data_IF_497463415318
#
_entry.id   IF_497463415318
#
_cell.length_a   1.000
_cell.length_b   1.000
_cell.length_c   1.000
_cell.angle_alpha   90.00
_cell.angle_beta   90.00
_cell.angle_gamma   90.00
#
_symmetry.space_group_name_H-M   'P 1'
#
loop_
_entity.id
_entity.type
_entity.pdbx_description
1 polymer ?
#
# COMPACT_ATOMS: atom_id res chain seq x y z
N UNK A 1 5.90 40.94 -30.71
CA UNK A 1 6.78 40.01 -30.23
C UNK A 1 7.84 39.26 -31.66
N UNK A 2 7.99 40.14 -32.28
CA UNK A 2 8.91 39.76 -33.59
C UNK A 2 9.93 41.13 -33.78
N UNK A 3 10.73 41.43 -32.92
CA UNK A 3 11.75 42.57 -33.17
C UNK A 3 12.79 41.60 -32.95
N UNK A 4 13.59 41.79 -34.18
CA UNK A 4 14.89 40.66 -34.57
C UNK A 4 16.06 41.10 -33.38
N UNK A 5 16.34 40.56 -32.80
CA UNK A 5 17.98 40.62 -31.96
C UNK A 5 19.09 41.58 -32.77
N UNK A 6 18.99 41.25 -34.16
CA UNK A 6 19.74 41.97 -34.96
C UNK A 6 19.14 43.20 -34.93
N UNK A 7 18.23 43.52 -34.70
CA UNK A 7 17.53 45.14 -34.64
C UNK A 7 17.65 45.87 -33.75
N UNK A 8 17.47 44.95 -32.59
CA UNK A 8 17.63 45.30 -30.87
C UNK A 8 19.38 45.97 -30.36
N UNK A 9 20.06 45.51 -31.24
CA UNK A 9 21.73 45.50 -31.11
C UNK A 9 21.90 46.75 -32.09
N UNK A 10 21.65 47.55 -33.02
CA UNK A 10 21.46 48.03 -34.07
C UNK A 10 21.06 49.22 -33.18
N UNK A 11 20.04 49.10 -32.28
CA UNK A 11 18.87 50.17 -31.69
C UNK A 11 19.81 50.54 -30.56
N UNK A 12 20.94 49.63 -29.87
CA UNK A 12 21.45 50.20 -28.50
C UNK A 12 22.64 50.92 -28.71
N UNK A 13 23.19 51.14 -30.24
CA UNK A 13 24.03 52.41 -30.40
C UNK A 13 23.85 53.14 -30.26
N UNK A 14 22.58 53.55 -30.63
CA UNK A 14 21.90 54.89 -30.78
C UNK A 14 21.31 55.33 -29.63
N UNK A 15 20.85 54.53 -28.46
CA UNK A 15 20.38 54.41 -27.32
C UNK A 15 21.37 55.23 -26.31
N UNK A 16 22.59 54.13 -26.53
CA UNK A 16 23.56 55.25 -26.03
C UNK A 16 23.71 56.04 -26.17
N UNK A 17 23.45 56.56 -26.92
CA UNK A 17 24.32 58.06 -27.34
C UNK A 17 23.18 58.72 -26.49
N UNK A 18 23.94 60.06 -25.86
CA UNK A 18 23.43 61.32 -24.85
C UNK A 18 23.02 62.60 -26.08
N UNK A 19 22.93 62.21 -26.88
CA UNK A 19 21.66 62.82 -28.15
C UNK A 19 20.74 62.25 -28.12
N UNK A 20 20.77 61.76 -28.06
CA UNK A 20 19.14 60.24 -28.11
C UNK A 20 18.27 60.67 -27.19
N UNK A 21 18.24 61.94 -26.30
CA UNK A 21 17.17 61.54 -25.03
C UNK A 21 16.39 63.12 -25.36
N UNK A 22 15.05 62.14 -24.95
CA UNK A 22 13.81 63.34 -25.06
C UNK A 22 14.04 64.82 -24.90
N UNK A 23 14.67 65.33 -23.96
CA UNK A 23 15.26 66.42 -23.29
C UNK A 23 15.74 67.04 -24.80
N UNK A 24 17.09 66.24 -25.16
CA UNK A 24 18.02 66.78 -26.21
C UNK A 24 17.61 66.85 -27.87
N UNK A 25 16.38 66.01 -28.20
CA UNK A 25 15.82 66.35 -29.34
C UNK A 25 14.56 66.88 -29.00
N UNK A 26 14.24 67.22 -28.41
CA UNK A 26 12.82 68.24 -27.97
C UNK A 26 13.23 69.95 -28.24
N UNK A 27 14.82 70.40 -28.16
CA UNK A 27 15.73 71.26 -28.90
C UNK A 27 15.40 71.56 -30.53
N UNK A 28 15.83 70.36 -30.70
CA UNK A 28 15.91 70.54 -32.02
C UNK A 28 14.09 69.56 -33.51
N UNK A 29 13.56 68.91 -32.47
CA UNK A 29 12.10 68.99 -32.97
C UNK A 29 11.13 68.57 -31.63
N UNK A 30 9.80 69.22 -31.60
CA UNK A 30 9.02 68.64 -30.73
C UNK A 30 8.13 67.05 -31.42
N UNK A 31 8.19 67.11 -32.61
CA UNK A 31 7.14 65.99 -33.28
C UNK A 31 8.73 64.67 -32.96
N UNK A 32 9.74 65.01 -32.58
CA UNK A 32 10.80 63.98 -32.94
C UNK A 32 10.69 63.39 -31.23
N UNK A 33 10.32 63.94 -30.32
CA UNK A 33 10.45 63.30 -29.25
C UNK A 33 9.57 62.04 -28.91
N UNK A 34 8.15 62.71 -29.20
CA UNK A 34 7.56 60.95 -29.46
C UNK A 34 8.18 59.95 -29.92
N UNK A 35 8.57 59.57 -31.13
CA UNK A 35 9.34 58.62 -31.40
C UNK A 35 10.43 58.07 -30.43
N UNK A 36 11.65 59.12 -29.88
CA UNK A 36 12.38 59.14 -29.16
C UNK A 36 12.35 58.26 -27.99
N UNK A 37 11.04 58.53 -27.26
CA UNK A 37 10.15 58.08 -26.07
C UNK A 37 9.57 56.60 -26.84
N UNK A 38 9.42 56.51 -27.59
CA UNK A 38 8.83 54.94 -27.96
C UNK A 38 9.93 54.23 -28.43
N UNK A 39 10.91 54.60 -29.03
CA UNK A 39 12.41 53.48 -29.21
C UNK A 39 12.81 53.10 -28.17
N UNK A 40 13.51 54.29 -26.79
CA UNK A 40 13.34 53.88 -25.57
C UNK A 40 12.44 52.92 -24.63
N UNK A 41 11.09 53.01 -24.81
CA UNK A 41 10.13 51.90 -24.86
C UNK A 41 10.29 50.92 -25.16
N UNK A 42 10.16 50.38 -26.58
CA UNK A 42 10.78 49.24 -27.03
C UNK A 42 11.96 48.29 -26.30
N UNK A 43 12.91 49.48 -26.19
CA UNK A 43 14.23 48.83 -26.14
C UNK A 43 14.28 48.34 -24.50
N UNK A 44 13.41 49.03 -23.44
CA UNK A 44 13.17 48.85 -22.38
C UNK A 44 12.20 47.02 -21.83
N UNK A 45 11.36 47.06 -22.92
CA UNK A 45 10.48 46.16 -23.15
C UNK A 45 10.82 44.84 -23.80
N UNK A 46 11.97 45.23 -24.32
CA UNK A 46 12.93 43.72 -24.97
C UNK A 46 13.67 43.58 -24.05
N UNK A 47 14.00 44.24 -23.33
CA UNK A 47 15.55 44.01 -21.67
C UNK A 47 14.11 43.49 -20.87
N UNK A 48 12.97 43.94 -20.54
CA UNK A 48 12.05 43.02 -19.45
C UNK A 48 12.17 41.97 -20.47
N UNK A 49 11.51 41.85 -21.50
CA UNK A 49 11.03 40.33 -21.94
C UNK A 49 12.12 39.43 -22.31
N UNK A 50 13.51 39.57 -22.41
CA UNK A 50 14.51 38.56 -22.10
C UNK A 50 14.46 38.05 -20.55
N UNK A 51 14.46 39.26 -19.86
CA UNK A 51 14.57 38.51 -18.47
C UNK A 51 13.58 37.87 -17.74
N UNK A 52 12.29 37.97 -18.27
CA UNK A 52 11.03 37.25 -18.51
C UNK A 52 11.46 35.97 -19.06
N UNK A 53 11.72 35.95 -19.84
CA UNK A 53 11.88 34.64 -20.83
C UNK A 53 13.04 33.76 -20.12
N UNK A 54 14.07 34.38 -19.78
CA UNK A 54 14.86 33.45 -19.12
C UNK A 54 14.62 33.17 -17.29
N UNK A 55 13.81 34.25 -16.72
CA UNK A 55 12.97 33.39 -15.47
C UNK A 55 11.84 32.42 -15.82
N UNK A 56 11.25 32.62 -17.21
CA UNK A 56 10.33 31.49 -17.26
C UNK A 56 10.61 30.32 -17.73
N UNK A 57 12.07 30.47 -18.70
CA UNK A 57 12.66 29.27 -18.56
C UNK A 57 13.71 28.35 -17.48
N UNK A 58 13.89 29.04 -16.02
CA UNK A 58 14.51 28.43 -14.90
C UNK A 58 13.32 27.72 -13.96
N UNK A 59 11.86 28.31 -14.17
CA UNK A 59 10.53 27.88 -13.80
C UNK A 59 10.29 26.55 -13.90
N UNK A 60 10.14 26.79 -15.35
CA UNK A 60 10.06 25.51 -16.06
C UNK A 60 10.97 24.04 -15.41
N UNK A 61 11.90 24.63 -15.99
CA UNK A 61 12.80 23.21 -15.22
C UNK A 61 13.21 22.95 -13.85
N UNK A 62 12.96 24.03 -13.17
CA UNK A 62 12.78 23.51 -11.85
C UNK A 62 10.89 22.47 -11.69
N UNK A 63 10.07 23.13 -12.32
CA UNK A 63 8.86 22.42 -12.28
C UNK A 63 8.71 21.30 -13.27
N UNK A 64 9.70 20.91 -13.99
CA UNK A 64 9.49 19.74 -14.31
C UNK A 64 10.64 18.56 -13.56
N UNK A 65 11.63 19.20 -12.66
CA UNK A 65 12.07 18.40 -11.81
C UNK A 65 10.91 18.11 -10.24
N UNK A 66 10.42 19.19 -9.74
CA UNK A 66 9.22 18.50 -8.75
C UNK A 66 8.62 17.83 -9.44
N UNK A 67 8.21 18.17 -10.56
CA UNK A 67 6.60 17.09 -11.47
C UNK A 67 7.54 15.64 -11.42
N UNK A 68 8.56 15.65 -11.95
CA UNK A 68 9.76 14.33 -12.10
C UNK A 68 9.54 13.67 -10.68
N UNK A 69 10.13 14.40 -9.58
CA UNK A 69 10.18 13.49 -8.62
C UNK A 69 8.95 13.30 -7.82
N UNK A 70 8.05 14.06 -7.54
CA UNK A 70 6.67 13.97 -7.43
C UNK A 70 5.92 12.65 -7.98
N UNK A 71 6.03 12.49 -9.16
CA UNK A 71 5.44 10.89 -9.54
C UNK A 71 6.21 9.68 -9.62
N UNK A 72 7.82 9.63 -8.87
CA UNK A 72 8.15 8.72 -8.51
C UNK A 72 7.86 8.55 -6.96
N UNK A 73 7.83 9.83 -6.11
CA UNK A 73 7.03 9.66 -5.00
C UNK A 73 5.57 8.87 -4.94
N UNK A 74 5.15 9.28 -5.91
CA UNK A 74 3.73 8.48 -5.90
C UNK A 74 3.72 7.23 -6.35
N UNK A 75 4.45 6.97 -7.46
CA UNK A 75 4.81 5.42 -7.68
C UNK A 75 4.94 4.69 -6.42
N UNK A 76 6.42 4.96 -5.45
CA UNK A 76 6.61 4.68 -4.04
C UNK A 76 5.73 4.36 -3.19
N UNK A 77 4.81 5.34 -3.11
CA UNK A 77 3.69 5.42 -2.34
C UNK A 77 2.59 4.38 -2.14
N UNK A 78 2.28 4.18 -3.80
CA UNK A 78 1.19 3.26 -4.22
C UNK A 78 1.80 1.51 -4.01
N UNK A 79 3.16 1.93 -4.17
CA UNK A 79 3.78 0.33 -4.51
C UNK A 79 3.85 -0.10 -2.69
N UNK A 80 3.82 1.13 -1.70
CA UNK A 80 3.53 0.52 -0.10
C UNK A 80 2.14 0.28 0.13
N UNK A 81 1.60 1.24 -0.46
CA UNK A 81 -0.10 0.96 -0.09
C UNK A 81 -0.28 -0.81 -0.07
N UNK A 82 0.39 -1.22 -1.61
CA UNK A 82 0.04 -2.61 -2.61
C UNK A 82 0.50 -3.37 -1.11
N UNK A 83 2.23 -3.17 -0.69
CA UNK A 83 2.38 -4.15 -0.01
C UNK A 83 1.94 -4.40 1.43
N UNK A 84 1.52 -2.70 1.97
CA UNK A 84 0.82 -2.86 3.05
C UNK A 84 -0.72 -3.39 3.46
N UNK A 85 -1.33 -3.15 2.18
CA UNK A 85 -2.76 -4.43 1.91
C UNK A 85 -2.38 -5.93 1.63
N UNK A 86 -1.75 -6.23 1.23
CA UNK A 86 -0.79 -7.73 1.00
C UNK A 86 -0.12 -8.16 2.12
N UNK A 87 0.14 -7.28 3.17
CA UNK A 87 0.64 -7.81 4.35
C UNK A 87 -0.72 -8.12 5.39
N UNK A 88 -1.43 -6.88 5.44
CA UNK A 88 -3.02 -7.40 5.83
C UNK A 88 -3.53 -8.41 5.80
N UNK A 89 -3.70 -8.95 4.53
CA UNK A 89 -4.61 -10.08 4.07
C UNK A 89 -3.87 -11.25 4.58
N UNK A 90 -2.73 -11.17 4.72
CA UNK A 90 -1.55 -12.46 4.88
C UNK A 90 -2.02 -12.53 6.40
N UNK A 91 -1.85 -11.44 7.19
CA UNK A 91 -2.18 -11.51 8.76
C UNK A 91 -3.67 -12.15 8.83
N UNK A 92 -4.59 -11.57 8.26
CA UNK A 92 -5.93 -12.10 8.67
C UNK A 92 -5.88 -13.54 8.29
N UNK A 93 -5.63 -14.02 7.34
CA UNK A 93 -5.15 -15.56 7.09
C UNK A 93 -4.41 -16.13 7.80
N UNK A 94 -3.61 -15.92 8.48
CA UNK A 94 -2.62 -16.23 9.86
C UNK A 94 -3.02 -16.67 10.53
N UNK A 95 -3.96 -15.55 11.11
CA UNK A 95 -5.44 -15.77 12.40
C UNK A 95 -6.11 -16.44 12.53
N UNK A 96 -6.83 -16.26 11.03
CA UNK A 96 -7.70 -17.87 11.07
C UNK A 96 -7.12 -18.94 10.84
N UNK A 97 -5.54 -19.27 10.41
CA UNK A 97 -5.49 -20.57 10.37
C UNK A 97 -4.80 -21.01 11.69
N UNK A 98 -4.28 -20.21 12.47
CA UNK A 98 -3.81 -20.25 14.19
C UNK A 98 -5.30 -20.79 14.69
N UNK A 99 -6.39 -19.66 14.77
CA UNK A 99 -7.44 -20.07 14.94
C UNK A 99 -7.92 -21.61 14.66
N UNK A 100 -8.12 -21.88 13.31
CA UNK A 100 -8.37 -23.30 13.06
C UNK A 100 -7.53 -24.60 13.73
N UNK A 101 -5.91 -24.60 14.04
CA UNK A 101 -5.01 -25.44 14.58
C UNK A 101 -5.12 -24.99 15.78
N UNK A 102 -5.68 -24.12 16.72
CA UNK A 102 -5.84 -24.32 17.99
C UNK A 102 -7.46 -25.07 18.45
N UNK A 103 -8.27 -24.79 17.59
CA UNK A 103 -9.52 -25.63 17.22
C UNK A 103 -9.48 -26.93 17.24
N UNK A 104 -8.79 -27.58 15.98
CA UNK A 104 -8.04 -28.91 15.96
C UNK A 104 -7.18 -29.54 16.98
N UNK A 105 -6.22 -28.92 17.84
CA UNK A 105 -6.03 -29.44 18.77
C UNK A 105 -6.94 -29.82 19.99
N UNK A 106 -7.90 -28.93 20.30
CA UNK A 106 -8.48 -29.05 21.21
C UNK A 106 -9.53 -30.53 20.75
N UNK A 107 -10.00 -30.49 20.06
CA UNK A 107 -11.13 -31.64 19.65
C UNK A 107 -9.85 -33.04 19.18
N UNK A 108 -8.99 -32.60 19.34
CA UNK A 108 -7.89 -33.98 18.93
C UNK A 108 -7.74 -34.34 20.73
N UNK A 109 -7.67 -33.40 21.24
CA UNK A 109 -7.59 -34.12 22.80
C UNK A 109 -8.81 -34.58 23.59
N UNK A 110 -10.14 -33.96 23.07
CA UNK A 110 -10.90 -34.68 23.35
C UNK A 110 -11.42 -35.56 22.48
N UNK A 111 -11.25 -36.31 20.87
CA UNK A 111 -11.57 -37.52 21.11
C UNK A 111 -10.38 -38.28 21.29
N UNK A 112 -8.69 -38.19 21.69
CA UNK A 112 -8.30 -39.23 22.46
C UNK A 112 -8.78 -39.37 23.98
N UNK A 113 -9.38 -38.26 24.58
CA UNK A 113 -10.16 -38.68 25.83
C UNK A 113 -11.29 -39.41 25.82
N UNK A 114 -12.21 -39.19 24.90
CA UNK A 114 -13.28 -40.18 25.04
C UNK A 114 -12.66 -41.61 24.28
N UNK A 115 -11.99 -41.44 23.06
CA UNK A 115 -11.32 -43.09 22.82
C UNK A 115 -10.88 -43.59 23.95
N UNK A 116 -9.96 -42.82 24.89
CA UNK A 116 -9.80 -43.71 26.16
C UNK A 116 -10.23 -44.20 26.64
N UNK A 117 -11.70 -43.74 27.40
CA UNK A 117 -13.11 -43.90 28.24
C UNK A 117 -13.45 -44.70 27.67
N UNK A 118 -13.86 -45.38 26.04
CA UNK A 118 -14.64 -46.48 25.11
C UNK A 118 -13.39 -47.44 25.85
N UNK A 119 -11.95 -47.23 25.30
CA UNK A 119 -11.27 -48.22 25.74
C UNK A 119 -11.30 -49.00 27.29
N UNK A 120 -11.76 -48.43 27.97
CA UNK A 120 -11.78 -48.68 29.27
C UNK A 120 -12.71 -49.33 29.69
N UNK A 121 -14.30 -48.85 28.67
CA UNK A 121 -15.31 -49.59 28.51
C UNK A 121 -15.52 -50.67 28.02
N UNK A 122 -15.04 -50.78 26.78
CA UNK A 122 -15.02 -51.89 26.24
C UNK A 122 -13.87 -53.25 27.01
N UNK A 123 -12.75 -52.57 27.92
CA UNK A 123 -12.11 -54.34 28.75
C UNK A 123 -13.49 -54.16 29.50
N UNK A 124 -13.86 -53.39 30.01
CA UNK A 124 -14.78 -54.10 30.99
C UNK A 124 -15.91 -54.69 30.87
N UNK A 125 -16.43 -54.53 30.09
CA UNK A 125 -17.94 -55.26 29.46
C UNK A 125 -16.62 -56.54 28.77
N UNK A 126 -15.39 -56.55 28.41
CA UNK A 126 -14.66 -57.95 27.72
C UNK A 126 -14.60 -59.01 28.89
N UNK A 127 -14.26 -58.39 30.13
CA UNK A 127 -14.23 -58.65 31.69
C UNK A 127 -15.48 -58.98 32.09
N UNK A 128 -16.95 -58.70 32.06
CA UNK A 128 -18.16 -59.10 32.87
C UNK A 128 -18.71 -60.09 31.74
N UNK A 129 -18.46 -59.74 30.31
CA UNK A 129 -18.99 -61.04 29.69
C UNK A 129 -18.36 -61.79 30.00
N UNK A 130 -16.50 -62.58 30.16
CA UNK A 130 -16.50 -63.84 30.61
C UNK A 130 -16.91 -64.12 32.20
N UNK A 131 -17.05 -63.23 32.97
CA UNK A 131 -18.34 -63.37 33.79
C UNK A 131 -19.21 -64.50 33.64
N UNK A 132 -20.03 -63.14 32.79
CA UNK A 132 -21.43 -63.58 32.86
C UNK A 132 -21.45 -65.20 31.75
N UNK A 133 -20.19 -65.95 31.03
CA UNK A 133 -20.33 -66.89 30.30
C UNK A 133 -20.01 -67.75 31.43
N UNK A 134 -18.87 -67.55 32.45
CA UNK A 134 -19.25 -68.86 33.72
C UNK A 134 -19.85 -68.65 35.00
N UNK A 135 -20.94 -67.98 34.87
CA UNK A 135 -22.12 -67.82 36.04
C UNK A 135 -22.84 -68.90 34.91
N UNK A 136 -23.42 -68.52 33.87
CA UNK A 136 -24.05 -68.99 32.87
C UNK A 136 -23.78 -70.58 32.88
N UNK A 137 -22.33 -71.18 32.67
CA UNK A 137 -21.71 -72.72 32.67
C UNK A 137 -22.13 -73.04 34.17
N UNK A 138 -21.67 -72.11 35.52
CA UNK A 138 -21.91 -72.87 36.42
C UNK A 138 -23.78 -72.97 36.61
N UNK A 139 -24.68 -72.05 36.25
CA UNK A 139 -26.22 -72.59 36.46
C UNK A 139 -26.69 -73.58 35.85
N UNK A 140 -26.09 -73.98 34.77
CA UNK A 140 -26.26 -74.72 33.97
C UNK A 140 -26.13 -76.27 34.56
N UNK A 141 -24.72 -76.09 35.04
CA UNK A 141 -24.34 -77.48 35.97
C UNK A 141 -25.20 -77.60 37.09
N UNK A 142 -25.61 -76.40 37.84
CA UNK A 142 -26.62 -76.59 39.02
C UNK A 142 -27.58 -77.29 38.80
N UNK A 143 -28.27 -76.77 37.51
CA UNK A 143 -29.59 -77.24 36.92
C UNK A 143 -29.40 -79.02 36.57
N UNK A 144 -28.26 -79.25 36.13
CA UNK A 144 -28.32 -80.29 35.74
C UNK A 144 -28.38 -81.63 37.05
N UNK A 145 -27.82 -81.04 38.70
CA UNK A 145 -27.49 -81.44 39.65
C UNK A 145 -28.97 -80.94 40.63
N UNK A 146 -29.64 -80.29 40.21
CA UNK A 146 -31.12 -79.90 40.82
C UNK A 146 -31.78 -81.13 41.23
N UNK A 147 -32.17 -81.90 40.51
CA UNK A 147 -33.00 -83.56 40.80
C UNK A 147 -31.93 -83.85 41.90
N UNK A 148 -30.77 -84.51 42.01
CA UNK A 148 -30.31 -85.17 42.73
C UNK A 148 -30.13 -84.31 43.93
N UNK A 149 -29.86 -83.31 44.04
CA UNK A 149 -29.22 -82.28 45.25
C UNK A 149 -31.12 -82.09 45.93
N UNK A 150 -32.05 -82.05 45.25
CA UNK A 150 -33.92 -81.91 46.04
C UNK A 150 -33.82 -83.51 46.67
N UNK A 151 -33.37 -84.38 45.99
CA UNK A 151 -33.32 -86.04 46.91
C UNK A 151 -32.22 -85.93 47.86
N UNK A 152 -31.44 -85.34 48.13
CA UNK A 152 -30.42 -85.16 49.63
C UNK A 152 -30.87 -84.25 50.30
N UNK A 153 -31.15 -83.11 50.31
CA UNK A 153 -31.79 -82.35 51.18
C UNK A 153 -32.96 -83.04 51.80
#
# INVERSE_FOLDING_TARGET
DTVSDAAVRRLQSYVRNQNFRPEAVEQVSKAAKSLCVWVLAVDQCCKVSSNINFRAAKLKEAQERVDSTAGALGKKRADIASADHEIAELQEQYELAKANEEQLEKDRQRLLAEQRRIEVMVDSFKTQRSEWEAQRHAVEQALARVVGDALLA
#
